data_IF_964517643691
#
_entry.id   IF_964517643691
#
_cell.length_a   1.000
_cell.length_b   1.000
_cell.length_c   1.000
_cell.angle_alpha   90.00
_cell.angle_beta   90.00
_cell.angle_gamma   90.00
#
_symmetry.space_group_name_H-M   'P 1'
#
loop_
_entity.id
_entity.type
_entity.pdbx_description
1 polymer ?
#
# COMPACT_ATOMS: atom_id res chain seq x y z
N UNK A 1 92.37 -29.27 -18.18
CA UNK A 1 91.32 -29.11 -18.51
C UNK A 1 90.05 -28.60 -18.03
N UNK A 2 89.25 -27.98 -19.23
CA UNK A 2 87.88 -27.37 -18.78
C UNK A 2 86.87 -28.30 -18.75
N UNK A 3 85.99 -28.87 -17.99
CA UNK A 3 84.47 -29.60 -17.72
C UNK A 3 83.74 -28.43 -17.60
N UNK A 4 82.35 -28.07 -18.34
CA UNK A 4 81.46 -27.60 -17.72
C UNK A 4 80.23 -28.00 -17.33
N UNK A 5 80.14 -28.15 -16.34
CA UNK A 5 78.61 -28.74 -15.66
C UNK A 5 77.61 -27.84 -15.79
N UNK A 6 76.42 -28.98 -16.37
CA UNK A 6 75.19 -28.05 -16.55
C UNK A 6 74.29 -27.13 -15.72
N UNK A 7 73.94 -26.13 -15.93
CA UNK A 7 72.86 -25.86 -15.15
C UNK A 7 71.60 -26.38 -15.31
N UNK A 8 71.28 -26.62 -13.97
CA UNK A 8 70.38 -27.27 -13.43
C UNK A 8 68.52 -26.69 -13.55
N UNK A 9 68.24 -27.07 -14.90
CA UNK A 9 67.17 -26.32 -15.32
C UNK A 9 65.54 -26.65 -14.50
N UNK A 10 65.23 -25.42 -13.07
CA UNK A 10 64.67 -25.50 -12.66
C UNK A 10 62.61 -25.26 -13.63
N UNK A 11 61.96 -26.60 -13.31
CA UNK A 11 60.61 -27.23 -13.95
C UNK A 11 60.01 -25.76 -13.42
N UNK A 12 59.12 -25.25 -14.51
CA UNK A 12 57.71 -24.15 -14.49
C UNK A 12 56.61 -24.33 -13.15
N UNK A 13 56.82 -23.84 -12.15
CA UNK A 13 56.02 -23.80 -10.73
C UNK A 13 54.63 -23.49 -11.48
N UNK A 14 53.77 -24.92 -11.56
CA UNK A 14 52.56 -25.28 -12.38
C UNK A 14 51.56 -24.38 -10.98
N UNK A 15 50.79 -23.51 -11.58
CA UNK A 15 50.21 -22.64 -10.79
C UNK A 15 48.95 -23.16 -9.88
N UNK A 16 49.43 -22.90 -8.34
CA UNK A 16 48.38 -23.18 -7.56
C UNK A 16 47.33 -23.20 -7.68
N UNK A 17 46.48 -23.55 -8.95
CA UNK A 17 44.46 -23.40 -8.64
C UNK A 17 44.38 -23.04 -6.79
N UNK A 18 43.88 -21.93 -6.82
CA UNK A 18 43.08 -21.67 -5.63
C UNK A 18 41.79 -21.93 -5.60
N UNK A 19 41.88 -22.87 -4.97
CA UNK A 19 40.29 -23.79 -5.04
C UNK A 19 39.51 -22.58 -4.22
N UNK A 20 38.67 -22.19 -5.01
CA UNK A 20 37.28 -21.13 -4.21
C UNK A 20 37.01 -21.92 -3.56
N UNK A 21 36.95 -21.23 -1.93
CA UNK A 21 36.19 -22.12 -0.70
C UNK A 21 35.20 -22.06 -1.02
N UNK A 22 34.03 -23.19 -1.63
CA UNK A 22 33.01 -23.20 -2.16
C UNK A 22 32.17 -22.38 -0.80
N UNK A 23 31.66 -21.30 -0.69
CA UNK A 23 30.68 -20.88 0.85
C UNK A 23 29.95 -21.60 0.93
N UNK A 24 30.04 -22.52 1.93
CA UNK A 24 29.05 -23.04 2.80
C UNK A 24 27.91 -22.38 2.65
N UNK A 25 26.58 -22.26 1.58
CA UNK A 25 25.32 -21.29 1.64
C UNK A 25 24.76 -21.67 2.14
N UNK A 26 24.87 -20.36 3.59
CA UNK A 26 23.43 -20.55 4.22
C UNK A 26 22.48 -20.52 4.61
N UNK A 27 22.42 -21.91 5.11
CA UNK A 27 20.92 -22.48 5.24
C UNK A 27 19.66 -22.19 5.41
N UNK A 28 19.09 -21.70 4.21
CA UNK A 28 18.40 -20.84 4.08
C UNK A 28 17.51 -20.49 5.37
N UNK A 29 17.61 -19.43 5.75
CA UNK A 29 16.15 -18.84 6.87
C UNK A 29 15.06 -19.12 6.25
N UNK A 30 14.18 -19.94 7.11
CA UNK A 30 12.96 -19.94 7.43
C UNK A 30 12.16 -19.18 6.51
N UNK A 31 11.77 -19.61 5.51
CA UNK A 31 10.90 -18.53 4.01
C UNK A 31 9.77 -18.92 3.95
N UNK A 32 9.13 -17.99 5.13
CA UNK A 32 7.21 -17.97 4.73
C UNK A 32 6.44 -17.33 5.26
N UNK A 33 5.20 -16.95 5.41
CA UNK A 33 4.63 -16.01 5.90
C UNK A 33 4.49 -16.17 7.41
N UNK A 34 4.44 -17.05 7.93
CA UNK A 34 4.44 -17.07 9.44
C UNK A 34 5.54 -16.84 9.84
N UNK A 35 6.70 -17.35 9.48
CA UNK A 35 8.17 -17.30 9.68
C UNK A 35 8.68 -15.60 9.65
N UNK A 36 7.93 -14.75 8.81
CA UNK A 36 8.26 -13.49 8.36
C UNK A 36 7.45 -12.48 9.45
N UNK A 37 6.12 -13.01 9.87
CA UNK A 37 5.56 -12.30 11.02
C UNK A 37 5.89 -12.64 12.22
N UNK A 38 6.61 -13.82 12.43
CA UNK A 38 7.35 -14.44 14.09
C UNK A 38 8.55 -13.53 14.23
N UNK A 39 9.27 -12.53 12.96
CA UNK A 39 10.45 -11.91 13.17
C UNK A 39 9.68 -10.44 13.18
N UNK A 40 8.64 -9.94 12.74
CA UNK A 40 8.21 -8.61 12.88
C UNK A 40 6.27 -8.08 12.95
N UNK A 41 5.97 -9.12 13.73
CA UNK A 41 4.72 -9.29 14.36
C UNK A 41 4.04 -7.62 13.91
N UNK A 42 4.34 -6.45 14.30
CA UNK A 42 3.80 -5.28 14.87
C UNK A 42 4.53 -4.73 13.38
N UNK A 43 4.99 -4.99 12.57
CA UNK A 43 5.35 -4.44 11.30
C UNK A 43 5.51 -5.01 9.66
N UNK A 44 4.30 -5.97 10.05
CA UNK A 44 3.90 -5.93 8.15
C UNK A 44 3.13 -4.95 7.57
N UNK A 45 3.08 -5.09 6.02
CA UNK A 45 2.93 -4.14 5.08
C UNK A 45 1.12 -4.04 5.38
N UNK A 46 0.50 -5.17 5.70
CA UNK A 46 -1.46 -4.61 6.00
C UNK A 46 -1.09 -5.45 7.63
N UNK A 47 -2.15 -5.01 8.84
CA UNK A 47 -2.50 -6.08 10.08
C UNK A 47 -2.27 -7.83 9.92
N UNK A 48 -1.58 -8.10 11.02
CA UNK A 48 -1.87 -9.60 11.04
C UNK A 48 -3.50 -9.18 11.81
N UNK A 49 -4.42 -10.21 11.23
CA UNK A 49 -6.12 -10.22 11.73
C UNK A 49 -6.39 -12.08 12.78
N UNK A 50 -7.22 -11.76 13.28
CA UNK A 50 -7.94 -12.44 14.00
C UNK A 50 -9.29 -11.53 14.50
N UNK A 51 -11.05 -11.77 14.87
CA UNK A 51 -11.67 -13.16 14.14
C UNK A 51 -11.86 -14.24 14.73
N UNK A 52 -12.76 -14.09 15.78
CA UNK A 52 -13.32 -15.21 16.17
C UNK A 52 -15.24 -14.58 16.84
N UNK A 53 -16.35 -15.44 16.58
CA UNK A 53 -17.25 -15.05 17.09
C UNK A 53 -17.22 -15.58 18.84
N UNK A 54 -17.21 -15.01 19.33
CA UNK A 54 -17.24 -15.40 21.05
C UNK A 54 -17.72 -15.87 21.96
N UNK A 55 -19.27 -15.68 21.34
CA UNK A 55 -20.37 -16.17 21.85
C UNK A 55 -20.22 -15.89 23.91
N UNK A 56 -20.30 -14.65 24.24
CA UNK A 56 -19.48 -14.22 25.21
C UNK A 56 -18.54 -13.88 25.13
N UNK A 57 -17.85 -12.77 25.55
CA UNK A 57 -16.13 -12.49 25.73
C UNK A 57 -15.70 -12.40 27.43
N UNK A 58 -16.62 -12.16 28.34
CA UNK A 58 -16.31 -11.86 29.63
C UNK A 58 -15.87 -13.66 30.25
N UNK A 59 -16.68 -14.80 29.95
CA UNK A 59 -16.04 -15.79 30.53
C UNK A 59 -15.02 -16.61 29.84
N UNK A 60 -14.23 -15.94 28.48
CA UNK A 60 -12.74 -16.34 28.09
C UNK A 60 -11.91 -15.74 27.94
N UNK A 61 -12.03 -14.48 29.05
CA UNK A 61 -10.66 -13.58 29.43
C UNK A 61 -9.62 -14.18 29.63
N UNK A 62 -9.91 -15.18 31.00
CA UNK A 62 -8.44 -15.54 31.38
C UNK A 62 -7.68 -16.32 30.16
N UNK A 63 -8.71 -17.14 29.16
CA UNK A 63 -7.84 -17.92 28.12
C UNK A 63 -6.69 -16.95 27.13
N UNK A 64 -7.63 -15.94 27.07
CA UNK A 64 -7.39 -14.81 25.84
C UNK A 64 -6.24 -14.10 26.21
N UNK A 65 -5.99 -13.76 27.92
CA UNK A 65 -4.72 -13.26 28.39
C UNK A 65 -3.95 -14.46 28.25
N UNK A 66 -3.63 -15.60 28.71
CA UNK A 66 -2.55 -16.60 28.49
C UNK A 66 -2.43 -16.40 27.05
N UNK A 67 -2.90 -16.53 25.85
CA UNK A 67 -2.91 -17.18 24.85
C UNK A 67 -1.61 -15.97 24.28
N UNK A 68 -2.03 -14.30 24.83
CA UNK A 68 -1.59 -13.28 24.76
C UNK A 68 -0.18 -13.00 25.11
N UNK A 69 -0.14 -13.37 26.46
CA UNK A 69 0.59 -13.88 27.39
C UNK A 69 1.77 -14.44 27.24
N UNK A 70 1.19 -15.92 26.31
CA UNK A 70 2.16 -17.19 25.86
C UNK A 70 2.37 -16.67 24.41
N UNK A 71 2.83 -15.52 23.92
CA UNK A 71 3.21 -15.03 22.28
C UNK A 71 2.10 -15.98 21.29
N UNK A 72 1.23 -16.75 21.70
CA UNK A 72 0.92 -17.34 20.71
C UNK A 72 -0.59 -16.93 19.56
N UNK A 73 -0.72 -15.82 19.93
CA UNK A 73 -2.01 -14.81 20.18
C UNK A 73 -1.18 -13.07 19.25
N UNK A 74 -0.36 -13.39 18.74
CA UNK A 74 0.33 -12.18 18.71
C UNK A 74 -0.06 -11.75 16.96
N UNK A 75 -1.22 -10.94 16.89
CA UNK A 75 -2.34 -10.28 15.70
C UNK A 75 -2.24 -8.94 16.10
N UNK A 76 -1.89 -8.01 14.86
CA UNK A 76 -1.95 -6.48 15.42
C UNK A 76 -3.17 -5.99 15.64
N UNK A 77 -4.16 -6.91 15.13
CA UNK A 77 -5.16 -6.85 15.58
C UNK A 77 -6.53 -7.89 16.47
N UNK A 78 -7.29 -7.56 17.18
CA UNK A 78 -8.29 -8.70 17.07
C UNK A 78 -9.25 -8.22 16.88
N UNK A 79 -10.49 -8.76 16.62
CA UNK A 79 -11.70 -8.63 15.92
C UNK A 79 -12.85 -10.03 16.62
N UNK A 80 -13.51 -9.22 17.79
CA UNK A 80 -14.74 -10.53 18.22
C UNK A 80 -16.12 -10.02 18.22
N UNK A 81 -16.68 -10.69 17.88
CA UNK A 81 -18.44 -10.64 17.45
C UNK A 81 -18.93 -11.74 18.55
N UNK A 82 -20.29 -11.18 18.96
CA UNK A 82 -20.68 -11.57 20.47
C UNK A 82 -20.46 -11.46 21.13
N UNK A 83 -19.55 -10.27 21.70
CA UNK A 83 -19.23 -10.34 22.76
C UNK A 83 -20.09 -10.18 24.06
N UNK A 84 -21.14 -10.02 24.38
CA UNK A 84 -21.91 -9.86 24.91
C UNK A 84 -21.88 -9.17 26.28
N UNK A 85 -21.27 -8.06 25.58
CA UNK A 85 -20.70 -6.94 26.73
C UNK A 85 -22.24 -5.68 26.79
N UNK A 86 -22.13 -4.82 27.93
CA UNK A 86 -22.70 -4.00 28.62
C UNK A 86 -21.91 -2.96 28.82
N UNK A 87 -22.65 -1.80 29.28
CA UNK A 87 -22.15 -0.50 30.36
C UNK A 87 -21.89 -1.02 31.54
N UNK A 88 -22.37 -1.90 32.03
CA UNK A 88 -22.21 -2.69 33.54
C UNK A 88 -20.53 -3.20 33.68
N UNK A 89 -20.32 -3.65 32.89
CA UNK A 89 -19.50 -4.55 32.44
C UNK A 89 -18.01 -3.05 32.46
N UNK A 90 -17.00 -2.98 33.14
CA UNK A 90 -16.20 -1.86 32.61
C UNK A 90 -14.89 -2.15 32.05
N UNK A 91 -14.21 -1.68 31.24
CA UNK A 91 -13.32 -1.71 30.04
C UNK A 91 -12.32 -2.45 30.86
N UNK A 92 -11.69 -2.17 32.24
CA UNK A 92 -10.82 -3.49 32.77
C UNK A 92 -11.10 -4.67 32.99
N UNK A 93 -12.82 -4.72 32.62
CA UNK A 93 -12.14 -6.36 33.26
C UNK A 93 -12.04 -7.29 32.03
N UNK A 94 -12.17 -6.34 30.37
CA UNK A 94 -12.04 -7.00 29.15
C UNK A 94 -10.25 -6.38 29.01
N UNK A 95 -9.47 -5.94 29.87
CA UNK A 95 -8.01 -5.41 29.25
C UNK A 95 -7.87 -6.33 28.72
N UNK A 96 -6.58 -6.42 28.05
CA UNK A 96 -5.71 -7.29 27.04
C UNK A 96 -4.86 -6.08 27.39
N UNK A 97 -3.34 -7.06 27.80
CA UNK A 97 -1.91 -6.26 27.94
C UNK A 97 -1.43 -5.71 26.56
N UNK A 98 -0.81 -4.82 26.52
CA UNK A 98 -0.71 -3.63 25.54
C UNK A 98 -1.41 -3.70 24.38
N UNK A 99 -2.86 -4.10 24.44
CA UNK A 99 -3.54 -3.31 23.78
C UNK A 99 -4.49 -2.17 23.89
N UNK A 100 -5.17 -1.49 23.29
CA UNK A 100 -5.92 -0.84 23.15
C UNK A 100 -7.72 -1.57 22.89
N UNK A 101 -8.50 -1.47 23.60
CA UNK A 101 -9.81 -1.63 23.53
C UNK A 101 -10.95 -1.09 23.26
N UNK A 102 -11.62 -1.06 22.05
CA UNK A 102 -12.60 -0.51 21.31
C UNK A 102 -13.92 -1.47 20.98
N UNK A 103 -15.10 -1.15 21.80
CA UNK A 103 -15.66 -2.02 21.79
C UNK A 103 -17.58 -1.11 21.26
N UNK A 104 -18.39 -2.19 21.01
CA UNK A 104 -19.79 -1.47 20.61
C UNK A 104 -20.18 -2.05 21.27
N UNK A 105 -21.28 -2.19 22.41
CA UNK A 105 -21.93 -2.75 23.26
C UNK A 105 -23.67 -2.81 22.39
N UNK A 106 -24.19 -3.39 22.53
CA UNK A 106 -25.85 -3.44 22.29
C UNK A 106 -26.54 -2.83 23.25
N UNK A 107 -27.16 -1.96 22.17
CA UNK A 107 -28.33 -1.16 22.63
C UNK A 107 -29.39 -1.51 22.06
N UNK A 108 -30.61 -0.85 23.43
CA UNK A 108 -32.05 -1.35 23.05
C UNK A 108 -32.59 -1.09 21.61
N UNK A 109 -32.37 -0.48 20.34
CA UNK A 109 -32.34 -0.04 19.54
C UNK A 109 -32.34 -1.71 18.21
N UNK A 110 -31.71 -2.87 19.11
CA UNK A 110 -31.65 -3.76 18.30
C UNK A 110 -32.83 -5.07 18.74
N UNK A 111 -33.83 -4.69 19.38
CA UNK A 111 -34.79 -5.79 20.00
C UNK A 111 -34.55 -7.42 20.32
N UNK A 112 -33.47 -7.28 20.89
CA UNK A 112 -32.88 -8.47 21.39
C UNK A 112 -32.33 -8.59 22.45
N UNK A 113 -33.32 -9.07 23.56
CA UNK A 113 -32.62 -9.48 24.88
C UNK A 113 -31.38 -10.18 25.38
N UNK A 114 -30.49 -10.75 24.25
CA UNK A 114 -29.19 -11.58 24.41
C UNK A 114 -28.49 -11.37 23.31
N UNK A 115 -27.01 -11.63 22.79
CA UNK A 115 -26.67 -11.54 21.47
C UNK A 115 -25.79 -10.88 21.15
N UNK A 116 -24.89 -10.70 19.77
CA UNK A 116 -24.13 -9.68 19.62
C UNK A 116 -23.16 -8.88 20.49
N UNK A 117 -23.14 -7.50 20.00
CA UNK A 117 -21.93 -6.89 20.33
C UNK A 117 -20.61 -6.90 20.20
N UNK A 118 -19.65 -6.01 19.77
CA UNK A 118 -18.95 -6.02 18.73
C UNK A 118 -17.24 -5.39 20.08
N UNK A 119 -15.84 -5.62 19.44
CA UNK A 119 -15.14 -5.63 20.15
C UNK A 119 -13.83 -5.59 19.25
N UNK A 120 -13.23 -4.47 19.05
CA UNK A 120 -11.64 -4.49 18.34
C UNK A 120 -10.49 -4.01 19.43
N UNK A 121 -9.71 -5.05 18.99
CA UNK A 121 -8.12 -4.99 20.22
C UNK A 121 -7.05 -4.81 19.24
N UNK A 122 -6.90 -3.18 18.99
CA UNK A 122 -5.55 -2.74 18.27
C UNK A 122 -4.46 -3.07 19.31
N UNK A 123 -3.18 -3.22 18.47
CA UNK A 123 -2.05 -3.78 19.77
C UNK A 123 -1.03 -2.32 19.33
N UNK A 124 -0.71 -1.83 20.55
CA UNK A 124 -0.27 -0.70 20.71
C UNK A 124 1.07 -0.71 20.13
N UNK A 125 1.73 -1.58 20.02
CA UNK A 125 3.17 -1.42 19.23
C UNK A 125 2.91 -1.95 17.55
N UNK A 126 1.92 -1.96 17.16
CA UNK A 126 1.08 -1.78 15.75
C UNK A 126 0.50 -0.45 15.66
N UNK A 127 0.16 0.12 16.57
CA UNK A 127 -0.76 1.39 15.24
C UNK A 127 -1.21 2.49 17.39
N UNK A 128 -1.35 3.49 17.16
CA UNK A 128 -1.62 4.29 18.45
C UNK A 128 -2.26 5.28 17.95
N UNK A 129 -2.26 6.16 16.60
CA UNK A 129 -3.16 6.95 15.65
C UNK A 129 -4.35 6.10 15.59
N UNK A 130 -5.25 6.34 16.35
CA UNK A 130 -6.63 5.43 16.02
C UNK A 130 -8.24 6.57 16.39
N UNK A 131 -8.77 6.16 15.35
CA UNK A 131 -10.22 7.19 15.94
C UNK A 131 -11.00 6.15 15.31
N UNK A 132 -12.11 6.20 16.24
CA UNK A 132 -13.46 5.46 15.69
C UNK A 132 -14.00 6.40 14.79
N UNK A 133 -14.96 6.07 13.61
CA UNK A 133 -15.27 6.58 12.23
C UNK A 133 -16.50 6.65 12.65
N UNK A 134 -17.46 5.47 13.24
CA UNK A 134 -18.85 5.10 13.48
C UNK A 134 -19.16 4.20 14.24
N UNK A 135 -20.36 3.45 14.50
CA UNK A 135 -21.10 2.51 15.41
C UNK A 135 -22.10 2.91 15.20
N UNK A 136 -22.67 1.54 14.94
CA UNK A 136 -24.21 1.31 14.30
C UNK A 136 -24.49 -0.48 15.08
N UNK A 137 -26.00 0.18 15.87
CA UNK A 137 -26.60 -1.28 16.71
C UNK A 137 -27.88 -0.77 15.77
N UNK A 138 -28.41 -1.85 15.05
CA UNK A 138 -30.20 -2.13 14.52
C UNK A 138 -30.53 -3.75 14.77
N UNK A 139 -31.86 -4.06 14.58
CA UNK A 139 -32.09 -5.13 14.48
C UNK A 139 -31.45 -6.34 13.54
N UNK A 140 -31.36 -5.78 12.28
CA UNK A 140 -30.51 -6.00 11.28
C UNK A 140 -29.24 -6.27 11.20
N UNK A 141 -28.42 -4.72 11.58
CA UNK A 141 -26.89 -4.86 11.85
C UNK A 141 -26.37 -4.17 12.95
N UNK A 142 -25.24 -4.80 13.46
CA UNK A 142 -23.86 -4.41 14.74
C UNK A 142 -22.74 -3.78 13.77
N UNK A 143 -22.25 -2.70 13.45
CA UNK A 143 -21.05 -2.37 13.33
C UNK A 143 -19.81 -1.80 14.09
N UNK A 144 -18.69 -1.58 13.95
CA UNK A 144 -17.75 -0.59 14.52
C UNK A 144 -16.73 -0.51 13.32
N UNK A 145 -16.55 0.57 13.30
CA UNK A 145 -15.56 1.24 12.52
C UNK A 145 -14.47 1.90 12.78
N UNK A 146 -13.32 1.81 12.79
CA UNK A 146 -11.84 1.75 13.39
C UNK A 146 -11.07 1.99 12.09
N UNK A 147 -10.73 3.55 12.09
CA UNK A 147 -9.42 4.26 11.35
C UNK A 147 -8.19 4.24 12.39
N UNK A 148 -7.25 3.39 11.69
CA UNK A 148 -5.61 2.94 12.18
C UNK A 148 -4.61 3.66 11.45
N UNK A 149 -3.60 4.28 12.16
CA UNK A 149 -2.91 4.77 11.25
C UNK A 149 -1.61 4.21 11.69
N UNK A 150 -0.82 3.12 10.94
CA UNK A 150 0.06 2.16 11.91
C UNK A 150 1.60 2.45 12.05
N UNK A 151 2.62 2.72 13.04
CA UNK A 151 3.78 3.42 12.54
C UNK A 151 4.85 2.88 11.70
N UNK A 152 4.23 1.87 10.76
CA UNK A 152 5.16 1.53 9.38
C UNK A 152 3.70 1.15 8.18
N UNK A 153 2.68 2.22 8.17
CA UNK A 153 2.20 1.98 7.09
C UNK A 153 2.89 2.67 5.55
N UNK A 154 2.56 1.44 4.52
CA UNK A 154 3.25 1.75 3.56
C UNK A 154 2.76 2.68 2.62
N UNK A 155 3.40 3.29 1.72
CA UNK A 155 3.31 4.73 0.81
C UNK A 155 2.05 4.23 -0.08
N UNK A 156 1.78 3.06 -0.28
CA UNK A 156 0.73 2.74 -1.56
C UNK A 156 -0.74 3.18 -0.59
N UNK A 157 -0.70 3.45 0.88
CA UNK A 157 -1.89 3.55 1.78
C UNK A 157 -1.79 4.92 2.66
N UNK A 158 -3.01 5.75 2.66
CA UNK A 158 -3.19 7.25 3.54
C UNK A 158 -3.42 6.55 4.85
N UNK A 159 -4.46 5.30 5.05
CA UNK A 159 -4.72 4.77 6.44
C UNK A 159 -5.30 3.55 5.86
N UNK A 160 -5.81 2.67 7.52
CA UNK A 160 -5.76 1.25 7.53
C UNK A 160 -7.55 1.50 8.04
N UNK A 161 -8.52 0.89 7.45
CA UNK A 161 -9.81 1.09 7.75
C UNK A 161 -10.34 -0.12 8.23
N UNK A 162 -10.83 -0.26 9.50
CA UNK A 162 -11.20 -1.86 10.06
C UNK A 162 -12.82 -1.44 10.47
N UNK A 163 -13.50 -2.65 9.63
CA UNK A 163 -14.92 -2.33 10.11
C UNK A 163 -15.16 -4.16 10.77
N UNK A 164 -15.47 -3.88 12.37
CA UNK A 164 -16.01 -5.23 12.94
C UNK A 164 -17.82 -5.42 12.02
N UNK A 165 -18.24 -6.34 12.03
CA UNK A 165 -19.65 -6.31 11.27
C UNK A 165 -20.18 -7.90 12.39
N UNK A 166 -21.31 -7.67 12.98
CA UNK A 166 -22.79 -8.65 13.01
C UNK A 166 -23.60 -8.40 12.63
N UNK A 167 -24.04 -9.79 11.89
CA UNK A 167 -25.43 -9.46 11.12
C UNK A 167 -26.16 -10.86 11.55
N UNK A 168 -27.17 -10.44 12.32
CA UNK A 168 -28.32 -11.07 13.20
C UNK A 168 -28.78 -12.42 12.06
N UNK A 169 -28.86 -13.51 12.42
CA UNK A 169 -29.46 -14.71 11.02
C UNK A 169 -30.64 -14.97 10.91
N UNK A 170 -31.54 -13.60 11.80
CA UNK A 170 -32.91 -13.64 11.19
C UNK A 170 -32.87 -11.81 10.43
N UNK A 171 -31.88 -11.01 10.31
CA UNK A 171 -31.45 -10.05 10.02
C UNK A 171 -32.33 -9.88 8.07
N UNK A 172 -32.81 -8.86 7.92
CA UNK A 172 -33.11 -8.05 6.89
C UNK A 172 -31.84 -7.90 5.77
N UNK A 173 -31.19 -8.92 5.32
CA UNK A 173 -30.10 -8.64 4.09
C UNK A 173 -30.18 -7.61 3.25
N UNK A 174 -31.09 -6.97 2.88
CA UNK A 174 -31.35 -5.86 2.37
C UNK A 174 -30.85 -4.64 2.68
N UNK A 175 -31.73 -4.62 3.61
CA UNK A 175 -31.35 -3.26 4.61
C UNK A 175 -30.22 -3.50 5.18
N UNK A 176 -29.27 -4.36 5.87
CA UNK A 176 -27.86 -4.99 6.58
C UNK A 176 -26.41 -4.15 5.23
N UNK A 177 -27.26 -4.72 4.00
CA UNK A 177 -26.25 -4.21 2.88
C UNK A 177 -26.74 -3.06 2.15
N UNK A 178 -27.65 -2.57 2.39
CA UNK A 178 -27.60 -0.87 1.93
C UNK A 178 -26.97 0.27 3.02
N UNK A 179 -27.54 -0.59 4.25
CA UNK A 179 -26.27 0.08 5.52
C UNK A 179 -24.74 0.25 5.38
N UNK A 180 -24.34 -0.71 5.33
CA UNK A 180 -23.18 -1.07 4.52
C UNK A 180 -22.74 -0.38 3.99
N UNK A 181 -23.32 -0.64 2.58
CA UNK A 181 -22.61 0.32 1.11
C UNK A 181 -22.92 1.34 1.65
N UNK A 182 -23.85 2.36 2.53
CA UNK A 182 -23.59 3.97 2.11
C UNK A 182 -22.25 4.19 3.19
N UNK A 183 -22.48 3.75 4.31
CA UNK A 183 -20.82 4.01 5.02
C UNK A 183 -20.00 3.68 4.59
N UNK A 184 -19.59 2.55 4.24
CA UNK A 184 -18.44 2.31 3.64
C UNK A 184 -18.03 2.88 2.45
N UNK A 185 -19.06 2.98 0.92
CA UNK A 185 -19.08 4.04 0.54
C UNK A 185 -18.21 5.91 0.83
N UNK A 186 -19.06 5.95 2.04
CA UNK A 186 -18.66 7.51 2.36
C UNK A 186 -16.87 7.42 2.74
N UNK A 187 -16.51 6.15 3.22
CA UNK A 187 -15.00 6.05 4.06
C UNK A 187 -14.22 5.60 3.26
N UNK A 188 -14.32 5.28 1.78
CA UNK A 188 -13.59 4.91 0.87
C UNK A 188 -13.71 6.34 -0.19
N UNK A 189 -14.79 7.32 -0.23
CA UNK A 189 -14.44 8.61 -0.65
C UNK A 189 -14.11 9.70 -0.31
N UNK A 190 -14.36 9.31 1.26
CA UNK A 190 -13.36 10.20 2.19
C UNK A 190 -11.49 9.56 2.24
N UNK A 191 -11.14 8.56 1.95
CA UNK A 191 -10.57 7.95 1.92
C UNK A 191 -9.66 7.01 0.84
N UNK A 192 -9.60 7.91 -0.56
CA UNK A 192 -9.34 6.61 -1.68
C UNK A 192 -8.16 5.92 -1.42
N UNK A 193 -7.20 6.18 -1.21
CA UNK A 193 -6.13 5.53 -1.15
C UNK A 193 -5.98 4.26 0.20
N UNK A 194 -7.32 4.44 1.36
CA UNK A 194 -7.31 3.42 2.22
C UNK A 194 -7.03 2.50 2.23
N UNK A 195 -6.63 1.01 3.04
CA UNK A 195 -6.89 -0.08 2.78
C UNK A 195 -7.87 -0.82 3.87
N UNK A 196 -9.12 -0.88 3.12
CA UNK A 196 -10.42 -1.13 3.70
C UNK A 196 -10.57 -2.55 3.83
N UNK A 197 -11.11 -2.98 5.44
CA UNK A 197 -11.06 -4.34 5.79
C UNK A 197 -12.40 -4.72 6.57
N UNK A 198 -13.14 -5.62 5.78
CA UNK A 198 -14.38 -5.53 6.62
C UNK A 198 -14.28 -7.10 6.98
N UNK A 199 -14.70 -7.28 8.42
CA UNK A 199 -14.29 -8.41 8.86
C UNK A 199 -15.41 -8.67 10.09
N UNK A 200 -15.63 -10.10 10.09
CA UNK A 200 -16.96 -10.59 11.08
C UNK A 200 -18.15 -11.85 11.25
N UNK A 201 -19.16 -11.91 11.63
CA UNK A 201 -19.77 -12.69 11.58
C UNK A 201 -21.00 -11.73 10.29
N UNK A 202 -21.24 -12.69 9.36
CA UNK A 202 -22.00 -12.12 8.33
C UNK A 202 -23.44 -13.43 8.36
N UNK A 203 -23.67 -14.22 8.66
CA UNK A 203 -24.50 -15.10 9.17
C UNK A 203 -24.83 -15.56 7.34
N UNK A 204 -26.17 -15.36 7.28
CA UNK A 204 -26.54 -15.59 5.74
C UNK A 204 -26.02 -14.62 4.37
N UNK A 205 -25.62 -13.58 4.92
CA UNK A 205 -25.02 -12.24 4.17
C UNK A 205 -24.04 -12.48 3.15
N UNK A 206 -23.90 -12.12 2.11
CA UNK A 206 -22.54 -11.71 1.34
C UNK A 206 -22.04 -9.81 0.90
N UNK A 207 -21.04 -9.61 1.43
CA UNK A 207 -21.27 -8.21 1.00
C UNK A 207 -20.70 -7.67 -0.56
N UNK A 208 -19.84 -9.12 -1.14
CA UNK A 208 -20.26 -8.75 -2.48
C UNK A 208 -21.08 -8.53 -3.33
N UNK A 209 -22.41 -8.76 -2.74
CA UNK A 209 -23.42 -8.34 -4.01
C UNK A 209 -23.47 -6.46 -3.31
N UNK A 210 -23.28 -5.97 -2.75
CA UNK A 210 -23.07 -4.58 -3.07
C UNK A 210 -20.90 -3.96 -3.18
N UNK A 211 -20.46 -5.11 -2.76
CA UNK A 211 -18.79 -4.39 -3.13
C UNK A 211 -18.47 -5.48 -3.64
N UNK A 212 -18.62 -5.57 -5.40
CA UNK A 212 -18.30 -6.55 -6.36
C UNK A 212 -16.51 -6.70 -6.29
N UNK A 213 -15.50 -5.67 -6.00
CA UNK A 213 -14.47 -5.49 -6.13
C UNK A 213 -13.89 -6.03 -5.00
N UNK A 214 -14.33 -6.29 -3.53
CA UNK A 214 -13.62 -6.78 -2.27
C UNK A 214 -13.23 -7.93 -2.50
N UNK A 215 -12.06 -8.79 -2.34
CA UNK A 215 -11.96 -10.14 -1.76
C UNK A 215 -12.42 -10.78 -0.88
N UNK A 216 -13.33 -11.87 -0.90
CA UNK A 216 -13.27 -12.42 0.70
C UNK A 216 -12.54 -13.65 0.28
N UNK A 217 -11.61 -13.28 1.84
CA UNK A 217 -10.40 -14.24 2.38
C UNK A 217 -10.35 -15.72 2.76
N UNK A 218 -12.06 -15.86 3.34
CA UNK A 218 -12.04 -16.81 4.21
C UNK A 218 -12.51 -17.62 2.96
N UNK A 219 -12.50 -19.23 3.28
CA UNK A 219 -13.03 -20.34 2.29
C UNK A 219 -12.72 -21.30 2.62
N UNK A 220 -12.90 -21.81 4.06
CA UNK A 220 -13.37 -22.90 4.55
C UNK A 220 -14.14 -22.54 5.51
N UNK A 221 -15.42 -23.58 6.11
CA UNK A 221 -16.21 -24.02 6.96
C UNK A 221 -16.17 -22.78 8.40
N UNK A 222 -16.33 -22.18 8.96
CA UNK A 222 -15.98 -21.70 10.49
C UNK A 222 -17.47 -21.85 11.30
N UNK A 223 -18.49 -22.40 11.19
CA UNK A 223 -19.38 -22.95 11.74
C UNK A 223 -19.71 -24.26 11.29
N UNK A 224 -19.90 -25.15 11.52
CA UNK A 224 -19.66 -26.66 11.51
C UNK A 224 -19.41 -26.92 9.79
N UNK A 225 -20.57 -26.81 8.80
CA UNK A 225 -20.08 -26.79 7.42
C UNK A 225 -20.28 -25.71 6.90
N UNK A 226 -20.68 -24.32 7.34
CA UNK A 226 -21.07 -23.10 7.16
C UNK A 226 -19.65 -22.40 6.96
N UNK A 227 -19.43 -21.24 6.33
CA UNK A 227 -18.67 -20.36 6.14
C UNK A 227 -19.36 -18.87 6.87
N UNK A 228 -20.02 -18.34 7.90
CA UNK A 228 -20.40 -17.44 8.65
C UNK A 228 -19.60 -16.17 8.82
N UNK A 229 -18.53 -16.23 9.54
CA UNK A 229 -17.60 -15.85 10.01
C UNK A 229 -16.62 -15.39 8.02
N UNK A 230 -16.65 -14.34 8.30
CA UNK A 230 -16.08 -13.58 6.55
C UNK A 230 -15.05 -12.67 6.37
N UNK A 231 -14.39 -12.27 5.97
CA UNK A 231 -13.17 -11.07 5.69
C UNK A 231 -13.17 -10.52 4.35
N UNK A 232 -13.20 -9.12 4.07
CA UNK A 232 -13.28 -8.94 3.06
C UNK A 232 -12.04 -7.62 3.06
N UNK A 233 -11.77 -7.66 2.00
CA UNK A 233 -10.98 -6.22 1.99
C UNK A 233 -10.76 -6.21 0.47
N UNK A 234 -10.17 -4.48 0.19
CA UNK A 234 -10.55 -3.96 -1.45
C UNK A 234 -8.95 -4.40 -2.10
N UNK A 235 -8.31 -4.78 -1.16
CA UNK A 235 -6.52 -5.19 -1.73
C UNK A 235 -7.04 -6.39 -2.20
N UNK A 236 -5.87 -6.81 -3.35
CA UNK A 236 -6.16 -8.54 -4.30
C UNK A 236 -4.81 -9.02 -3.14
N UNK A 237 -5.26 -10.03 -2.73
CA UNK A 237 -4.31 -11.18 -2.29
C UNK A 237 -3.71 -10.50 -1.35
N UNK A 238 -4.36 -9.77 -0.33
CA UNK A 238 -4.09 -9.53 0.92
C UNK A 238 -4.17 -10.40 1.54
N UNK A 239 -4.42 -11.17 2.21
CA UNK A 239 -4.41 -12.22 3.26
C UNK A 239 -4.24 -13.64 3.23
N UNK A 240 -3.54 -14.25 3.53
CA UNK A 240 -4.14 -15.85 3.96
C UNK A 240 -4.70 -16.43 4.95
N UNK A 241 -6.11 -16.70 5.25
CA UNK A 241 -6.91 -17.03 5.90
C UNK A 241 -6.22 -18.59 6.55
N UNK A 242 -6.19 -18.44 7.89
CA UNK A 242 -5.94 -19.96 8.24
C UNK A 242 -7.00 -20.39 9.12
N UNK A 243 -7.52 -21.55 9.36
CA UNK A 243 -8.29 -21.96 11.01
C UNK A 243 -7.38 -21.86 12.16
N UNK A 244 -7.89 -21.42 13.11
CA UNK A 244 -7.33 -21.55 15.00
C UNK A 244 -8.62 -22.20 15.65
N UNK A 245 -8.00 -22.91 16.76
CA UNK A 245 -8.74 -23.54 17.29
C UNK A 245 -9.65 -22.79 17.82
N UNK A 246 -11.16 -23.28 18.62
CA UNK A 246 -12.29 -22.43 19.33
C UNK A 246 -11.45 -21.68 19.94
N UNK A 247 -12.92 -20.55 20.23
CA UNK A 247 -12.30 -19.60 21.13
C UNK A 247 -13.40 -20.35 22.76
N UNK A 248 -12.48 -20.53 24.16
CA UNK A 248 -13.20 -21.36 24.84
C UNK A 248 -14.14 -22.01 23.94
N UNK A 249 -15.02 -22.39 24.78
CA UNK A 249 -16.59 -23.38 24.57
C UNK A 249 -17.72 -22.52 23.15
N UNK A 250 -16.94 -22.16 22.24
CA UNK A 250 -17.66 -20.88 21.38
C UNK A 250 -17.84 -22.25 20.27
N UNK A 251 -19.19 -22.00 19.34
CA UNK A 251 -19.49 -23.09 18.31
C UNK A 251 -18.77 -22.96 17.10
N UNK A 252 -17.97 -21.83 17.00
CA UNK A 252 -17.47 -21.25 15.93
C UNK A 252 -15.51 -21.41 16.06
N UNK A 253 -15.03 -21.78 14.89
CA UNK A 253 -13.18 -21.89 15.41
C UNK A 253 -12.86 -20.89 14.83
N UNK A 254 -12.06 -20.23 15.18
CA UNK A 254 -10.94 -18.84 15.71
C UNK A 254 -10.20 -18.69 13.70
N UNK A 255 -10.26 -17.41 13.31
CA UNK A 255 -9.44 -17.56 11.93
C UNK A 255 -8.22 -16.42 12.27
N UNK A 256 -6.92 -17.00 11.82
CA UNK A 256 -5.82 -15.97 11.54
C UNK A 256 -5.90 -15.86 9.92
N UNK A 257 -5.53 -14.55 9.91
CA UNK A 257 -5.61 -13.51 8.18
C UNK A 257 -4.17 -13.57 8.36
N UNK A 258 -3.44 -14.01 8.23
CA UNK A 258 -2.17 -14.09 7.70
C UNK A 258 -1.74 -13.00 6.65
N UNK A 259 -1.22 -11.31 6.67
CA UNK A 259 -1.19 -10.64 5.99
C UNK A 259 -0.13 -11.08 4.41
N UNK A 260 -0.27 -11.40 3.48
CA UNK A 260 -0.04 -11.65 2.30
C UNK A 260 0.39 -10.76 1.34
N UNK A 261 -0.07 -9.43 1.78
CA UNK A 261 0.32 -7.94 0.90
C UNK A 261 2.05 -7.88 0.37
N UNK A 262 2.12 -7.64 -0.33
CA UNK A 262 3.85 -7.38 -0.88
C UNK A 262 3.71 -6.40 -1.32
N UNK A 263 4.27 -5.16 -1.11
CA UNK A 263 4.09 -3.83 -1.23
C UNK A 263 4.78 -3.61 -3.15
N UNK A 264 4.35 -2.46 -3.50
CA UNK A 264 4.54 -2.31 -5.44
C UNK A 264 6.10 -2.21 -5.40
N UNK A 265 6.80 -1.14 -4.33
CA UNK A 265 7.94 -1.46 -4.44
C UNK A 265 8.92 -2.29 -4.01
N UNK A 266 8.37 -3.18 -3.68
CA UNK A 266 8.95 -4.88 -3.52
C UNK A 266 8.55 -6.10 -4.38
N UNK A 267 7.37 -5.68 -5.17
CA UNK A 267 7.15 -6.00 -6.66
C UNK A 267 7.42 -5.60 -8.00
N UNK A 268 7.88 -4.30 -7.94
CA UNK A 268 7.92 -4.44 -9.30
C UNK A 268 9.35 -3.30 -9.44
N UNK A 269 10.28 -4.06 -10.15
CA UNK A 269 11.59 -3.21 -10.11
C UNK A 269 11.44 -1.76 -10.38
N UNK A 270 12.14 -0.83 -10.31
CA UNK A 270 12.24 0.49 -10.78
C UNK A 270 13.09 0.22 -12.31
N UNK A 271 12.21 1.27 -13.18
CA UNK A 271 12.09 1.40 -14.21
C UNK A 271 13.86 2.53 -14.81
N UNK A 272 14.07 2.40 -15.58
CA UNK A 272 15.18 3.08 -15.82
C UNK A 272 14.62 3.58 -17.22
N UNK A 273 14.99 5.27 -17.48
CA UNK A 273 14.33 5.96 -18.66
C UNK A 273 15.35 6.84 -18.77
N UNK A 274 15.87 7.22 -20.49
CA UNK A 274 16.49 7.97 -20.71
C UNK A 274 15.34 9.48 -20.57
N UNK A 275 15.71 10.57 -20.46
CA UNK A 275 15.33 11.86 -20.42
C UNK A 275 16.21 12.74 -21.28
N UNK A 276 15.83 13.73 -22.83
CA UNK A 276 16.15 14.64 -23.14
C UNK A 276 16.33 16.09 -21.57
N UNK A 277 17.36 16.76 -21.57
CA UNK A 277 17.49 17.53 -20.92
C UNK A 277 17.27 19.19 -21.48
N UNK A 278 16.45 19.74 -21.10
CA UNK A 278 16.22 21.41 -21.54
C UNK A 278 17.12 21.53 -20.89
N UNK A 279 17.70 22.64 -20.79
CA UNK A 279 19.18 23.56 -19.88
C UNK A 279 18.56 24.79 -20.98
N UNK A 280 18.91 26.11 -20.29
CA UNK A 280 19.17 27.59 -21.13
C UNK A 280 19.68 27.51 -22.06
N UNK A 281 21.30 26.58 -22.01
CA UNK A 281 22.27 26.85 -23.09
C UNK A 281 21.67 25.74 -23.97
N UNK A 282 21.37 24.47 -23.92
CA UNK A 282 20.35 24.02 -24.20
C UNK A 282 19.54 23.97 -25.41
N UNK A 283 18.47 24.95 -24.78
CA UNK A 283 17.41 25.47 -25.57
C UNK A 283 17.86 26.81 -26.34
N UNK A 284 19.40 27.66 -26.15
CA UNK A 284 19.62 28.82 -26.56
C UNK A 284 20.08 27.90 -28.17
N UNK A 285 21.38 27.25 -27.94
CA UNK A 285 21.76 26.21 -29.05
C UNK A 285 20.62 25.28 -30.35
N UNK A 286 19.36 24.96 -29.10
CA UNK A 286 18.29 24.42 -30.08
C UNK A 286 17.52 25.63 -30.76
N UNK A 287 17.37 26.46 -30.44
CA UNK A 287 16.99 27.59 -31.40
C UNK A 287 17.72 28.33 -32.27
N UNK A 288 19.28 28.69 -31.93
CA UNK A 288 20.26 28.95 -32.79
C UNK A 288 20.27 27.87 -34.15
N UNK A 289 20.34 26.72 -33.85
CA UNK A 289 19.97 25.83 -35.09
C UNK A 289 18.93 25.56 -35.65
N UNK A 290 17.37 25.98 -35.12
CA UNK A 290 16.31 26.41 -36.00
C UNK A 290 16.05 27.58 -36.94
N UNK A 291 17.14 28.72 -36.37
CA UNK A 291 17.00 29.83 -36.51
C UNK A 291 18.15 29.86 -38.27
N UNK A 292 18.65 29.61 -37.98
CA UNK A 292 19.92 28.95 -39.25
C UNK A 292 19.72 27.93 -40.04
N UNK A 293 18.53 27.25 -39.94
CA UNK A 293 17.24 26.19 -41.00
C UNK A 293 17.06 27.08 -42.20
N UNK A 294 17.78 26.26 -43.52
CA UNK A 294 16.28 26.73 -44.20
C UNK A 294 15.14 26.08 -44.79
N UNK A 295 14.33 26.15 -44.32
CA UNK A 295 13.13 25.60 -44.00
C UNK A 295 12.67 25.77 -45.58
N UNK A 296 12.91 26.45 -46.30
CA UNK A 296 12.68 26.30 -47.74
C UNK A 296 12.58 24.76 -48.28
N UNK A 297 14.19 24.05 -48.05
CA UNK A 297 13.98 22.57 -48.57
C UNK A 297 13.02 21.81 -48.29
N UNK A 298 12.60 21.87 -47.54
CA UNK A 298 11.19 21.14 -47.24
C UNK A 298 10.13 20.92 -48.22
N UNK A 299 10.15 22.12 -48.58
CA UNK A 299 8.39 22.92 -49.62
C UNK A 299 8.74 22.01 -50.85
N UNK A 300 9.48 21.34 -51.09
CA UNK A 300 10.11 20.68 -52.66
C UNK A 300 9.44 19.19 -51.93
N UNK A 301 8.59 18.67 -51.00
CA UNK A 301 8.08 17.39 -50.86
C UNK A 301 7.23 17.63 -51.66
N UNK A 302 6.57 16.36 -52.32
CA UNK A 302 5.62 15.85 -53.15
C UNK A 302 4.48 15.59 -52.59
N UNK A 303 4.36 15.54 -50.93
CA UNK A 303 2.91 15.95 -50.65
C UNK A 303 2.77 15.68 -49.11
N UNK A 304 1.48 15.83 -48.38
CA UNK A 304 1.61 16.62 -47.24
C UNK A 304 2.37 15.32 -45.79
N UNK A 305 2.42 13.92 -46.36
CA UNK A 305 2.78 13.61 -45.47
C UNK A 305 4.32 13.10 -45.29
N UNK A 306 5.01 12.81 -46.68
CA UNK A 306 6.07 13.44 -46.85
C UNK A 306 6.47 14.40 -46.66
N UNK A 307 6.07 15.81 -46.57
CA UNK A 307 6.62 17.14 -46.15
C UNK A 307 6.41 16.96 -44.06
N UNK A 308 5.24 16.68 -43.75
CA UNK A 308 5.24 16.52 -42.03
C UNK A 308 6.46 15.83 -41.54
N UNK A 309 6.26 14.13 -41.89
CA UNK A 309 7.74 13.20 -41.82
C UNK A 309 8.72 14.31 -41.98
N UNK A 310 9.65 14.33 -43.04
CA UNK A 310 10.85 15.10 -43.11
C UNK A 310 10.98 15.91 -42.42
N UNK A 311 9.58 17.39 -42.03
CA UNK A 311 10.17 17.98 -40.92
C UNK A 311 10.12 17.64 -39.79
N UNK A 312 9.69 16.77 -39.13
CA UNK A 312 9.83 16.26 -37.81
C UNK A 312 10.50 15.13 -37.48
N UNK A 313 11.55 14.72 -38.36
CA UNK A 313 13.07 13.87 -38.49
C UNK A 313 13.45 14.83 -38.55
N UNK A 314 13.89 15.90 -38.96
CA UNK A 314 14.87 17.26 -38.89
C UNK A 314 14.81 17.44 -37.77
N UNK A 315 13.62 17.87 -36.91
CA UNK A 315 13.55 18.49 -35.68
C UNK A 315 13.51 17.36 -34.65
N UNK A 316 13.71 16.25 -34.76
CA UNK A 316 14.06 15.19 -34.38
C UNK A 316 15.16 15.11 -33.88
N UNK A 317 16.13 14.94 -35.28
CA UNK A 317 17.44 15.34 -35.84
C UNK A 317 18.26 16.47 -34.85
N UNK A 318 17.97 17.66 -34.90
CA UNK A 318 18.78 18.44 -34.28
C UNK A 318 18.22 18.27 -32.73
N UNK A 319 17.24 17.79 -31.89
CA UNK A 319 16.75 18.11 -30.95
C UNK A 319 17.98 16.54 -30.02
N UNK A 320 17.98 15.48 -30.94
CA UNK A 320 18.44 14.67 -30.39
C UNK A 320 20.14 15.10 -30.52
N UNK A 321 20.56 15.79 -31.62
CA UNK A 321 22.19 16.51 -31.30
C UNK A 321 22.43 17.75 -30.42
N UNK A 322 21.80 18.34 -30.08
CA UNK A 322 21.89 18.92 -29.29
C UNK A 322 21.25 18.65 -27.68
N UNK A 323 20.25 18.04 -27.23
CA UNK A 323 19.39 17.93 -26.01
C UNK A 323 20.53 17.17 -25.28
N UNK A 324 21.18 17.55 -24.22
CA UNK A 324 21.94 16.33 -23.58
C UNK A 324 21.12 15.29 -22.80
N UNK A 325 20.81 14.21 -22.66
CA UNK A 325 20.27 13.22 -22.17
C UNK A 325 21.17 12.26 -20.93
N UNK A 326 19.83 12.62 -19.71
CA UNK A 326 20.25 11.93 -18.98
C UNK A 326 19.22 10.87 -18.56
N UNK A 327 20.03 9.71 -17.88
CA UNK A 327 19.63 8.04 -17.25
C UNK A 327 18.67 8.51 -15.84
N UNK A 328 17.67 8.70 -15.67
CA UNK A 328 16.83 8.35 -14.29
C UNK A 328 16.57 7.23 -14.17
N UNK A 329 16.59 6.75 -12.98
CA UNK A 329 16.04 5.69 -12.27
C UNK A 329 14.50 6.12 -11.39
N UNK A 330 13.40 5.50 -12.65
CA UNK A 330 11.53 5.88 -11.64
C UNK A 330 11.41 5.05 -11.02
N UNK A 331 10.79 5.20 -9.51
CA UNK A 331 10.39 4.11 -8.86
C UNK A 331 8.76 4.11 -9.20
N UNK A 332 8.50 2.78 -8.92
CA UNK A 332 6.63 2.63 -8.91
C UNK A 332 5.88 3.20 -7.94
N UNK A 333 6.31 3.86 -6.85
CA UNK A 333 5.80 4.84 -6.21
C UNK A 333 6.33 5.76 -6.25
N UNK A 334 7.07 6.54 -7.55
CA UNK A 334 6.99 8.19 -7.22
C UNK A 334 5.69 8.94 -8.00
N UNK A 335 4.95 9.91 -6.73
CA UNK A 335 4.31 10.56 -7.16
C UNK A 335 4.40 11.70 -8.48
N UNK A 336 3.72 12.00 -9.22
CA UNK A 336 3.75 12.34 -10.15
C UNK A 336 4.22 14.16 -9.92
N UNK A 337 3.75 14.56 -9.41
CA UNK A 337 4.31 15.91 -8.62
C UNK A 337 5.86 16.38 -8.22
N UNK A 338 6.73 14.93 -8.22
CA UNK A 338 8.27 14.90 -7.55
C UNK A 338 9.35 14.92 -9.14
N UNK A 339 8.82 16.21 -9.43
CA UNK A 339 10.02 16.94 -10.25
C UNK A 339 11.37 16.97 -10.14
N UNK A 340 11.85 17.60 -11.02
CA UNK A 340 13.45 18.43 -10.44
C UNK A 340 13.62 19.03 -9.81
N UNK A 341 12.93 20.38 -9.73
CA UNK A 341 12.39 21.37 -8.39
C UNK A 341 12.57 20.73 -7.08
N UNK A 342 11.35 20.00 -6.52
CA UNK A 342 11.80 18.93 -5.65
C UNK A 342 12.52 18.40 -4.93
N UNK A 343 13.50 17.73 -6.44
CA UNK A 343 14.70 16.83 -6.14
C UNK A 343 15.66 17.88 -5.55
N UNK A 344 15.86 19.07 -6.05
CA UNK A 344 16.98 19.68 -5.59
C UNK A 344 17.20 21.00 -4.77
N UNK A 345 15.42 20.95 -4.19
CA UNK A 345 15.01 21.40 -2.29
C UNK A 345 15.12 20.43 -1.60
N UNK A 346 15.44 18.95 -2.06
CA UNK A 346 15.30 17.65 -1.75
C UNK A 346 17.17 17.95 -1.04
N UNK A 347 18.08 17.91 -2.03
CA UNK A 347 19.57 17.97 -1.96
C UNK A 347 19.79 18.97 -0.58
N UNK A 348 19.17 20.72 -1.31
CA UNK A 348 19.76 21.30 -0.84
C UNK A 348 19.19 21.09 0.91
N UNK A 349 18.38 20.84 1.45
CA UNK A 349 17.86 20.76 2.74
C UNK A 349 19.15 19.50 3.69
N UNK A 350 18.81 18.00 2.42
CA UNK A 350 20.18 17.38 2.79
C UNK A 350 21.32 17.68 3.06
N UNK A 351 21.66 18.77 2.32
CA UNK A 351 23.20 19.58 2.38
C UNK A 351 23.45 20.17 3.57
N UNK A 352 22.78 21.15 3.86
CA UNK A 352 22.35 22.18 4.82
C UNK A 352 22.30 21.00 6.56
N UNK A 353 21.51 19.90 6.35
CA UNK A 353 21.77 18.87 7.62
C UNK A 353 23.10 18.34 7.84
N UNK A 354 23.72 18.34 6.74
CA UNK A 354 25.26 17.46 7.06
C UNK A 354 26.19 18.65 7.11
N UNK A 355 25.90 19.87 6.80
CA UNK A 355 27.05 20.53 7.46
C UNK A 355 26.14 21.17 8.82
N UNK A 356 25.89 21.08 9.23
CA UNK A 356 25.16 21.01 10.52
C UNK A 356 24.61 22.56 10.91
N UNK A 357 24.25 23.69 10.01
CA UNK A 357 23.40 24.63 10.14
C UNK A 357 22.80 24.57 10.67
N UNK A 358 22.37 25.18 11.55
CA UNK A 358 20.33 25.17 12.00
C UNK A 358 19.92 26.33 11.57
N UNK A 359 20.06 27.33 11.06
CA UNK A 359 19.38 28.33 9.94
C UNK A 359 19.30 28.10 8.85
N UNK A 360 20.05 27.52 8.16
CA UNK A 360 20.68 26.96 6.50
C UNK A 360 18.93 25.67 6.85
N UNK A 361 19.74 25.02 7.48
CA UNK A 361 18.72 23.52 7.99
C UNK A 361 17.17 24.05 7.58
N UNK A 362 16.90 25.22 8.96
CA UNK A 362 15.37 25.16 8.93
C UNK A 362 14.94 26.39 7.68
N UNK A 363 15.43 27.44 6.73
CA UNK A 363 15.55 27.74 6.07
C UNK A 363 14.83 27.02 4.40
N UNK A 364 15.64 25.70 4.55
CA UNK A 364 15.64 24.49 3.38
C UNK A 364 14.43 23.84 3.59
N UNK A 365 14.15 23.53 5.22
CA UNK A 365 13.18 22.89 5.19
C UNK A 365 11.46 23.65 5.08
N UNK A 366 11.66 25.17 5.35
CA UNK A 366 9.83 25.66 4.52
C UNK A 366 10.49 25.73 3.18
N UNK A 367 11.31 26.18 2.20
CA UNK A 367 11.37 26.25 0.94
C UNK A 367 11.01 24.82 0.23
N UNK A 368 11.19 23.94 1.20
CA UNK A 368 11.15 22.11 0.67
C UNK A 368 9.88 21.78 0.92
N UNK A 369 9.02 22.72 2.19
CA UNK A 369 7.30 22.70 1.95
C UNK A 369 6.65 23.38 1.34
N UNK A 370 7.50 24.03 1.03
CA UNK A 370 6.27 25.50 0.39
C UNK A 370 6.01 24.76 -1.53
N UNK A 371 7.57 24.45 -2.11
CA UNK A 371 7.91 23.96 -2.90
C UNK A 371 7.28 22.45 -3.16
N UNK A 372 6.82 21.30 -2.26
CA UNK A 372 5.85 20.30 -2.29
C UNK A 372 4.60 20.73 -2.35
N UNK A 373 4.00 22.06 -1.68
CA UNK A 373 2.80 22.34 -1.77
C UNK A 373 2.40 23.27 -3.07
N UNK A 374 3.40 23.96 -3.60
CA UNK A 374 3.33 24.47 -5.40
C UNK A 374 3.62 23.57 -6.18
N UNK A 375 4.89 22.45 -6.10
CA UNK A 375 4.61 21.20 -6.83
C UNK A 375 3.62 20.23 -7.27
N UNK A 376 2.39 19.90 -5.82
CA UNK A 376 1.41 19.64 -5.86
C UNK A 376 -0.24 20.17 -6.14
N UNK A 377 0.17 21.47 -6.12
CA UNK A 377 -0.73 22.57 -7.05
C UNK A 377 -0.53 22.78 -8.42
N UNK A 378 1.11 22.49 -9.06
CA UNK A 378 1.11 22.66 -10.08
C UNK A 378 0.34 21.35 -10.67
N UNK A 379 0.40 20.18 -10.56
CA UNK A 379 -0.16 18.73 -11.06
C UNK A 379 -1.25 18.66 -10.64
N UNK A 380 -2.26 19.09 -9.47
CA UNK A 380 -3.34 19.30 -9.33
C UNK A 380 -3.88 20.00 -10.61
N UNK A 381 -3.87 21.70 -10.80
CA UNK A 381 -4.22 22.15 -12.09
C UNK A 381 -3.93 21.73 -13.07
N UNK A 382 -3.30 21.05 -13.37
CA UNK A 382 -2.79 20.15 -14.44
C UNK A 382 -3.69 19.25 -15.45
N UNK A 383 -4.26 18.06 -14.04
CA UNK A 383 -4.99 17.38 -14.01
C UNK A 383 -6.47 17.82 -14.26
N UNK A 384 -6.95 19.09 -13.58
CA UNK A 384 -8.26 19.61 -13.56
C UNK A 384 -8.72 20.46 -14.83
N UNK A 385 -7.07 20.60 -15.70
CA UNK A 385 -7.35 21.43 -17.29
C UNK A 385 -7.98 20.92 -17.90
N UNK A 386 -7.34 19.31 -17.72
CA UNK A 386 -8.11 18.59 -18.60
C UNK A 386 -9.99 18.22 -18.86
N UNK A 387 -10.54 18.77 -18.16
CA UNK A 387 -11.99 18.77 -17.38
C UNK A 387 -12.94 19.97 -17.95
N UNK A 388 -11.54 21.15 -18.30
CA UNK A 388 -11.85 22.31 -18.51
C UNK A 388 -12.65 22.39 -19.99
N UNK A 389 -12.03 21.98 -20.67
CA UNK A 389 -12.33 21.96 -22.22
C UNK A 389 -13.42 20.75 -22.27
N UNK A 390 -14.47 21.42 -23.12
CA UNK A 390 -15.43 20.32 -23.87
C UNK A 390 -14.87 19.48 -25.18
N UNK A 391 -13.71 18.59 -25.05
CA UNK A 391 -12.61 18.10 -25.76
C UNK A 391 -12.74 16.76 -24.73
N UNK A 392 -13.30 15.52 -25.77
CA UNK A 392 -13.52 14.15 -25.11
C UNK A 392 -12.16 13.57 -24.92
N UNK A 393 -11.03 14.08 -26.19
CA UNK A 393 -9.57 13.09 -26.01
C UNK A 393 -9.09 14.28 -25.00
N UNK A 394 -9.13 15.64 -24.24
CA UNK A 394 -8.61 15.79 -23.50
C UNK A 394 -9.04 15.31 -21.84
N UNK A 395 -10.80 15.17 -21.86
CA UNK A 395 -11.16 14.01 -20.67
C UNK A 395 -10.50 13.09 -20.71
N UNK A 396 -10.45 12.18 -21.44
CA UNK A 396 -9.90 10.93 -21.59
C UNK A 396 -8.32 10.94 -21.23
N UNK A 397 -7.41 11.97 -21.16
CA UNK A 397 -6.44 11.66 -20.93
C UNK A 397 -6.09 12.00 -19.61
N UNK A 398 -7.04 13.11 -19.04
CA UNK A 398 -7.35 13.60 -17.39
C UNK A 398 -7.68 12.32 -16.49
N UNK A 399 -8.65 11.07 -17.65
CA UNK A 399 -9.30 10.09 -17.00
C UNK A 399 -8.24 9.15 -16.61
N UNK A 400 -7.27 8.89 -17.79
CA UNK A 400 -5.98 7.90 -17.44
C UNK A 400 -4.78 8.16 -16.31
N UNK A 401 -4.91 9.60 -16.28
CA UNK A 401 -3.78 10.41 -15.63
C UNK A 401 -4.18 10.42 -14.01
N UNK A 402 -5.86 9.70 -13.88
CA UNK A 402 -5.98 9.70 -11.98
C UNK A 402 -6.01 8.05 -11.92
N UNK A 403 -6.35 7.31 -13.42
CA UNK A 403 -6.37 6.04 -12.79
C UNK A 403 -5.49 4.57 -12.94
N UNK A 404 -4.56 5.94 -13.54
CA UNK A 404 -3.20 4.58 -14.29
C UNK A 404 -3.60 3.61 -15.18
N UNK A 405 -4.86 3.64 -15.36
CA UNK A 405 -5.68 2.89 -16.73
C UNK A 405 -4.77 2.72 -17.98
N UNK A 406 -3.90 2.10 -18.30
CA UNK A 406 -3.16 1.62 -19.44
C UNK A 406 -2.18 2.83 -19.99
N UNK A 407 -0.79 2.60 -18.55
CA UNK A 407 0.17 3.53 -19.37
C UNK A 407 0.87 2.72 -19.97
N UNK A 408 0.32 2.81 -21.35
CA UNK A 408 0.99 1.81 -22.20
C UNK A 408 1.89 2.69 -22.97
N UNK A 409 3.05 2.38 -23.43
CA UNK A 409 4.76 3.53 -23.93
C UNK A 409 4.17 4.48 -25.02
N UNK A 410 4.96 5.27 -25.05
CA UNK A 410 4.64 6.82 -25.56
C UNK A 410 3.77 7.40 -24.73
N UNK A 411 4.72 8.12 -23.63
CA UNK A 411 4.26 8.97 -23.06
C UNK A 411 5.80 9.99 -23.89
N UNK A 412 5.78 10.68 -24.15
CA UNK A 412 6.04 11.49 -25.58
C UNK A 412 6.31 12.65 -24.21
N UNK A 413 7.39 12.93 -23.34
CA UNK A 413 7.58 14.08 -22.18
C UNK A 413 7.58 15.32 -23.06
N UNK A 414 6.20 15.92 -23.20
CA UNK A 414 5.95 17.12 -23.44
C UNK A 414 6.22 17.70 -22.02
N UNK A 415 7.46 18.09 -21.82
CA UNK A 415 8.30 18.87 -20.47
C UNK A 415 9.19 19.98 -20.88
#
# INVERSE_FOLDING_TARGET
MQRSTPDPTIPPLCPRRRRRRKQKTRRGKRSGLRARLQANPYKPALPSLFLANARSLTNKMDEIRLQVVSGKRDSCVAIVTETWLDEKIPDAAVELASRTVLRADRTADSDKRRGGGLALYVHNSWCTDISIMGTHCSPDLEYLTVKCRPFKLVREFCAVIITAVYIPPRANAKLALEELYRFISEQMNAYPEAAVIVAGDFNHVELKAVFPKFQKQIKFPTRENNILDQVYCNISGAYRAVAAPHLGMSDHISVELLPAYVPVICRTRPTTKTVQVWSEEASSTLQDCFEHTDWGVFKEASDLETYTTSVLDYVQFCTDAVLPTKTIKVFPNQKPWMDSTVRSLLRARDTAFRSGDRLAYSSARRELREGIQLAKHRHKHRIEEHFREDNPRSMWRGIRAITDYKQSERQVSQF
#
